data_IF_225976987629
#
_entry.id   IF_225976987629
#
_cell.length_a   1.000
_cell.length_b   1.000
_cell.length_c   1.000
_cell.angle_alpha   90.00
_cell.angle_beta   90.00
_cell.angle_gamma   90.00
#
_symmetry.space_group_name_H-M   'P 1'
#
loop_
_entity.id
_entity.type
_entity.pdbx_description
1 polymer ?
#
# COMPACT_ATOMS: atom_id res chain seq x y z
N UNK A 1 5.95 -14.82 -17.81
CA UNK A 1 5.73 -15.90 -18.01
C UNK A 1 6.66 -17.17 -19.42
N UNK A 2 7.59 -17.19 -18.48
CA UNK A 2 8.73 -18.27 -19.15
C UNK A 2 8.73 -18.97 -18.78
N UNK A 3 9.26 -19.22 -17.40
CA UNK A 3 9.54 -20.49 -16.84
C UNK A 3 8.64 -21.52 -16.85
N UNK A 4 7.47 -21.28 -16.56
CA UNK A 4 6.10 -22.60 -16.93
C UNK A 4 6.42 -23.05 -17.57
N UNK A 5 7.20 -22.75 -19.28
CA UNK A 5 6.69 -23.36 -20.15
C UNK A 5 8.47 -23.98 -20.19
N UNK A 6 9.42 -24.04 -19.77
CA UNK A 6 10.74 -24.33 -19.71
C UNK A 6 10.97 -25.69 -19.19
N UNK A 7 10.03 -26.10 -18.00
CA UNK A 7 10.28 -27.22 -16.96
C UNK A 7 11.26 -27.00 -16.08
N UNK A 8 11.55 -25.72 -16.01
CA UNK A 8 12.43 -25.30 -15.05
C UNK A 8 12.19 -25.70 -13.37
N UNK A 9 12.64 -27.19 -12.81
CA UNK A 9 12.69 -27.46 -11.68
C UNK A 9 12.88 -26.64 -10.31
N UNK A 10 14.17 -25.79 -10.87
CA UNK A 10 14.57 -24.89 -9.80
C UNK A 10 13.87 -23.56 -9.83
N UNK A 11 12.70 -23.11 -9.44
CA UNK A 11 12.44 -21.93 -9.67
C UNK A 11 13.18 -20.68 -8.78
N UNK A 12 13.73 -20.93 -7.55
CA UNK A 12 15.15 -20.34 -6.84
C UNK A 12 16.00 -19.74 -7.75
N UNK A 13 17.11 -20.49 -7.92
CA UNK A 13 17.72 -19.87 -8.98
C UNK A 13 17.67 -19.23 -9.97
N UNK A 14 16.51 -18.45 -10.48
CA UNK A 14 16.18 -17.64 -11.65
C UNK A 14 15.32 -16.86 -10.90
N UNK A 15 14.98 -16.47 -9.62
CA UNK A 15 14.50 -15.01 -9.36
C UNK A 15 15.96 -14.15 -9.12
N UNK A 16 16.94 -14.35 -9.15
CA UNK A 16 17.71 -13.49 -8.47
C UNK A 16 17.79 -12.33 -10.39
N UNK A 17 17.99 -13.29 -11.66
CA UNK A 17 17.37 -12.80 -12.64
C UNK A 17 16.56 -12.10 -12.80
N UNK A 18 16.00 -11.79 -12.24
CA UNK A 18 14.47 -10.62 -12.45
C UNK A 18 14.03 -9.92 -11.71
N UNK A 19 15.42 -9.73 -10.26
CA UNK A 19 15.47 -8.67 -9.18
C UNK A 19 16.58 -7.26 -10.06
N UNK A 20 15.50 -6.56 -9.48
CA UNK A 20 16.24 -5.34 -9.90
C UNK A 20 16.33 -4.11 -8.75
N UNK A 21 17.57 -3.21 -8.44
CA UNK A 21 17.67 -2.43 -7.35
C UNK A 21 17.46 -2.56 -6.30
N UNK A 22 16.89 -2.20 -5.55
CA UNK A 22 16.81 -2.84 -3.97
C UNK A 22 16.12 -4.17 -3.54
N UNK A 23 15.43 -4.33 -4.73
CA UNK A 23 14.94 -6.05 -4.47
C UNK A 23 16.25 -7.23 -4.13
N UNK A 24 16.90 -6.92 -5.45
CA UNK A 24 18.26 -7.40 -5.78
C UNK A 24 19.14 -7.26 -4.49
N UNK A 25 19.40 -6.00 -3.73
CA UNK A 25 19.92 -5.87 -2.78
C UNK A 25 19.83 -6.98 -1.58
N UNK A 26 18.40 -6.57 -1.31
CA UNK A 26 17.81 -7.50 -0.22
C UNK A 26 17.99 -9.10 -0.53
N UNK A 27 18.08 -9.87 -1.99
CA UNK A 27 18.47 -11.31 -2.44
C UNK A 27 19.69 -11.47 -1.98
N UNK A 28 20.72 -10.41 -1.98
CA UNK A 28 22.70 -10.40 -1.70
C UNK A 28 22.77 -10.71 -0.46
N UNK A 29 21.53 -9.87 0.28
CA UNK A 29 22.15 -10.15 2.20
C UNK A 29 21.67 -11.52 2.27
N UNK A 30 20.80 -12.49 1.75
CA UNK A 30 20.06 -13.52 2.24
C UNK A 30 21.38 -14.91 2.19
N UNK A 31 21.20 -15.57 3.22
CA UNK A 31 22.21 -16.66 3.29
C UNK A 31 21.71 -18.05 1.76
N UNK A 32 22.97 -18.71 1.98
CA UNK A 32 22.54 -19.83 1.05
C UNK A 32 21.21 -20.62 1.51
N UNK A 33 21.08 -20.83 2.47
CA UNK A 33 19.75 -21.73 2.97
C UNK A 33 18.73 -21.09 2.80
N UNK A 34 18.46 -19.68 2.91
CA UNK A 34 16.94 -18.82 3.13
C UNK A 34 16.96 -18.67 1.08
N UNK A 35 17.80 -18.05 0.34
CA UNK A 35 18.16 -17.78 -1.09
C UNK A 35 17.77 -19.44 -1.91
N UNK A 36 17.81 -20.28 -1.04
CA UNK A 36 17.43 -21.48 -1.72
C UNK A 36 16.13 -21.84 -1.83
N UNK A 37 14.94 -21.33 -0.71
CA UNK A 37 14.12 -21.29 -1.10
C UNK A 37 12.80 -20.07 -1.55
N UNK A 38 12.22 -20.56 -2.20
CA UNK A 38 10.97 -19.51 -3.46
C UNK A 38 10.68 -18.61 -1.42
N UNK A 39 10.01 -19.53 -1.11
CA UNK A 39 9.22 -18.94 0.24
C UNK A 39 10.26 -17.90 1.64
N UNK A 40 11.04 -18.67 1.59
CA UNK A 40 12.14 -17.46 2.63
C UNK A 40 12.39 -16.22 1.58
N UNK A 41 12.58 -16.14 0.38
CA UNK A 41 13.05 -15.61 -0.86
C UNK A 41 11.64 -14.31 -0.72
N UNK A 42 10.81 -14.79 -1.00
CA UNK A 42 9.53 -13.63 -0.99
C UNK A 42 9.36 -13.33 0.52
N UNK A 43 9.71 -14.17 1.82
CA UNK A 43 8.92 -13.34 2.38
C UNK A 43 10.34 -12.37 3.12
N UNK A 44 11.24 -12.34 2.63
CA UNK A 44 12.22 -11.46 2.76
C UNK A 44 11.91 -9.99 2.03
N UNK A 45 11.59 -10.12 0.42
CA UNK A 45 11.17 -9.68 -0.21
C UNK A 45 10.26 -8.42 0.50
N UNK A 46 9.00 -9.39 0.55
CA UNK A 46 7.73 -8.81 1.39
C UNK A 46 7.82 -7.37 3.22
N UNK A 47 9.20 -8.46 3.75
CA UNK A 47 9.39 -7.57 4.81
C UNK A 47 10.47 -6.62 4.71
N UNK A 48 11.19 -6.93 3.04
CA UNK A 48 12.22 -4.91 3.41
C UNK A 48 11.28 -4.11 2.74
N UNK A 49 10.47 -4.81 1.52
CA UNK A 49 9.54 -3.79 1.50
C UNK A 49 7.88 -3.45 1.54
N UNK A 50 7.49 -4.19 2.65
CA UNK A 50 6.00 -3.68 3.41
C UNK A 50 5.90 -2.43 3.42
N UNK A 51 5.15 -1.51 3.33
CA UNK A 51 4.56 -0.37 3.75
C UNK A 51 4.27 -0.86 5.22
N UNK A 52 5.28 -0.09 6.27
CA UNK A 52 4.42 -0.09 7.43
C UNK A 52 3.16 0.35 7.66
N UNK A 53 2.51 -0.72 8.02
CA UNK A 53 0.86 -0.06 8.04
C UNK A 53 0.69 1.04 9.09
N UNK A 54 1.25 0.97 10.14
CA UNK A 54 1.54 2.49 10.70
C UNK A 54 1.53 3.73 10.09
N UNK A 55 2.26 3.72 8.80
CA UNK A 55 3.00 4.88 7.80
C UNK A 55 1.67 5.08 6.85
N UNK A 56 1.07 3.74 6.22
CA UNK A 56 0.22 3.93 5.67
C UNK A 56 -1.47 4.57 6.28
N UNK A 57 -1.68 4.16 7.87
CA UNK A 57 -2.40 4.75 8.62
C UNK A 57 -2.29 6.16 8.45
N UNK A 58 -1.29 6.38 9.10
CA UNK A 58 -0.84 8.34 9.36
C UNK A 58 -1.38 9.00 8.07
N UNK A 59 -1.07 8.52 6.38
CA UNK A 59 -1.04 8.73 4.97
C UNK A 59 -2.83 8.51 4.91
N UNK A 60 -3.16 8.21 5.93
CA UNK A 60 -4.94 7.52 5.47
C UNK A 60 -5.24 8.58 6.37
N UNK A 61 -5.28 8.79 7.42
CA UNK A 61 -6.05 9.69 7.85
C UNK A 61 -5.81 11.21 7.81
N UNK A 62 -4.22 11.28 7.31
CA UNK A 62 -3.54 13.15 6.70
C UNK A 62 -4.29 13.41 5.74
N UNK A 63 -4.91 12.63 4.68
CA UNK A 63 -4.93 12.61 3.11
C UNK A 63 -6.14 13.66 2.92
N UNK A 64 -5.45 14.83 2.25
CA UNK A 64 -6.60 16.06 1.98
C UNK A 64 -6.66 16.11 0.67
N UNK A 65 -7.51 16.66 0.42
CA UNK A 65 -7.75 16.85 -1.55
C UNK A 65 -6.77 18.12 -1.94
N UNK A 66 -5.87 17.88 -3.04
CA UNK A 66 -4.88 18.86 -3.28
C UNK A 66 -5.68 20.02 -4.12
N UNK A 67 -5.28 21.13 -4.44
CA UNK A 67 -5.76 22.51 -5.04
C UNK A 67 -6.36 22.08 -6.46
N UNK A 68 -5.70 21.19 -7.07
CA UNK A 68 -5.48 20.79 -8.45
C UNK A 68 -6.30 19.27 -8.97
N UNK A 69 -6.45 18.71 -7.43
CA UNK A 69 -6.54 17.13 -7.32
C UNK A 69 -7.80 17.33 -7.81
N UNK A 70 -8.52 16.20 -8.41
CA UNK A 70 -9.88 15.89 -8.50
C UNK A 70 -10.28 14.64 -7.51
N UNK A 71 -11.19 14.73 -7.43
CA UNK A 71 -12.63 13.72 -5.88
C UNK A 71 -11.66 12.46 -6.20
N UNK A 72 -11.74 12.32 -7.78
CA UNK A 72 -11.58 11.01 -8.18
C UNK A 72 -10.04 10.07 -7.48
N UNK A 73 -8.99 11.22 -7.64
CA UNK A 73 -7.75 10.57 -7.46
C UNK A 73 -7.45 10.71 -6.11
N UNK A 74 -8.47 11.80 -5.05
CA UNK A 74 -8.50 11.36 -3.52
C UNK A 74 -9.01 9.97 -3.10
N UNK A 75 -9.71 9.83 -3.69
CA UNK A 75 -10.38 8.03 -3.99
C UNK A 75 -9.95 7.16 -4.20
N UNK A 76 -9.39 7.20 -5.00
CA UNK A 76 -8.59 6.35 -5.52
C UNK A 76 -7.30 5.73 -4.58
N UNK A 77 -6.48 7.08 -4.16
CA UNK A 77 -5.68 7.05 -3.40
C UNK A 77 -5.88 6.26 -1.89
N UNK A 78 -7.10 6.93 -1.09
CA UNK A 78 -7.44 6.45 0.03
C UNK A 78 -7.85 4.70 0.06
N UNK A 79 -8.33 4.40 -1.29
CA UNK A 79 -8.47 3.35 -1.36
C UNK A 79 -7.38 1.97 -1.28
N UNK A 80 -6.14 2.88 -1.88
CA UNK A 80 -4.87 2.15 -2.17
C UNK A 80 -4.15 1.92 -0.64
N UNK A 81 -4.46 3.00 -0.34
CA UNK A 81 -3.91 2.77 1.72
C UNK A 81 -4.91 1.99 2.27
N UNK A 82 -6.32 2.19 2.49
CA UNK A 82 -6.97 1.07 3.04
C UNK A 82 -6.56 -0.30 2.84
N UNK A 83 -6.00 -0.62 1.16
CA UNK A 83 -5.94 -2.14 1.00
C UNK A 83 -4.26 -2.45 1.65
N UNK A 84 -3.11 -1.05 1.87
CA UNK A 84 -1.78 -1.45 2.57
C UNK A 84 -2.36 -1.88 4.20
N UNK A 85 -3.60 -0.80 4.82
CA UNK A 85 -3.93 -1.01 6.57
C UNK A 85 -4.56 -2.59 6.29
N UNK A 86 -5.75 -2.71 5.45
CA UNK A 86 -5.55 -4.24 5.57
C UNK A 86 -7.16 -4.12 6.50
N UNK A 87 -7.73 -3.13 7.38
CA UNK A 87 -8.68 -2.89 7.85
C UNK A 87 -9.44 -1.42 7.71
N UNK A 88 -10.07 -1.41 6.50
CA UNK A 88 -10.58 -0.05 6.06
C UNK A 88 -11.95 -0.72 5.95
N UNK A 89 -13.22 -0.53 6.87
CA UNK A 89 -15.03 -0.81 6.49
C UNK A 89 -15.10 0.34 5.40
N UNK A 90 -16.22 -0.08 4.82
CA UNK A 90 -16.86 1.15 3.59
C UNK A 90 -17.12 2.46 4.13
N UNK A 91 -17.30 2.32 5.61
CA UNK A 91 -18.03 3.65 6.20
C UNK A 91 -16.97 4.54 6.57
N UNK A 92 -15.62 3.67 7.06
CA UNK A 92 -14.20 4.34 7.21
C UNK A 92 -13.97 5.35 6.23
N UNK A 93 -13.79 3.87 4.71
CA UNK A 93 -13.41 4.83 3.66
C UNK A 93 -14.12 6.48 3.36
N UNK A 94 -15.57 6.29 3.43
CA UNK A 94 -16.91 7.35 2.85
C UNK A 94 -16.26 8.58 4.15
N UNK A 95 -16.11 8.12 5.20
CA UNK A 95 -15.70 9.20 5.99
C UNK A 95 -14.34 9.20 6.18
N UNK A 96 -13.33 8.99 5.71
CA UNK A 96 -12.29 9.98 5.66
C UNK A 96 -12.05 10.53 4.06
N UNK A 97 -12.95 10.05 3.15
CA UNK A 97 -13.51 10.84 2.07
C UNK A 97 -13.96 11.68 1.94
N UNK A 98 -15.27 12.31 3.36
CA UNK A 98 -15.61 13.49 3.43
C UNK A 98 -14.59 14.25 4.34
N UNK A 99 -13.76 13.70 5.04
CA UNK A 99 -13.18 14.34 5.92
C UNK A 99 -11.81 14.95 5.32
N UNK A 100 -11.34 14.19 4.03
CA UNK A 100 -10.57 14.99 2.93
C UNK A 100 -11.26 16.32 1.87
N UNK A 101 -12.33 16.23 2.21
CA UNK A 101 -12.89 17.16 1.07
C UNK A 101 -12.80 18.68 1.79
N UNK A 102 -12.45 19.87 0.87
CA UNK A 102 -12.59 20.90 1.31
C UNK A 102 -13.45 21.91 2.34
N UNK A 103 -13.84 22.41 2.97
CA UNK A 103 -14.43 22.70 4.03
C UNK A 103 -15.77 23.21 3.70
N UNK A 104 -16.29 24.32 2.61
CA UNK A 104 -17.69 24.19 1.59
C UNK A 104 -17.75 23.20 0.73
N UNK A 105 -17.50 22.26 0.31
CA UNK A 105 -17.97 21.06 -0.22
C UNK A 105 -18.60 19.72 1.31
N UNK A 106 -18.01 20.00 2.28
CA UNK A 106 -18.39 18.73 2.82
C UNK A 106 -19.75 19.84 3.70
N UNK A 107 -19.82 20.58 4.09
CA UNK A 107 -21.31 21.49 4.31
C UNK A 107 -22.52 21.25 3.32
N UNK A 108 -22.00 20.97 2.14
CA UNK A 108 -23.00 20.31 0.91
C UNK A 108 -23.53 18.72 0.72
N UNK A 109 -22.39 17.76 1.77
CA UNK A 109 -22.55 16.41 1.82
C UNK A 109 -22.85 15.68 3.13
N UNK A 110 -22.39 16.74 3.84
CA UNK A 110 -22.86 16.24 5.30
C UNK A 110 -22.72 17.44 6.07
N UNK A 111 -24.31 18.00 6.39
CA UNK A 111 -24.95 19.01 7.25
C UNK A 111 -25.04 18.71 8.43
N UNK A 112 -25.24 17.95 8.91
CA UNK A 112 -25.49 17.65 10.50
C UNK A 112 -24.41 17.26 11.09
N UNK A 113 -22.91 16.93 10.57
CA UNK A 113 -22.08 16.63 11.37
C UNK A 113 -21.66 17.63 11.76
N UNK A 114 -21.91 17.51 13.61
CA UNK A 114 -21.29 18.24 14.37
C UNK A 114 -19.77 18.69 14.76
N UNK A 115 -19.17 20.12 14.26
CA UNK A 115 -18.52 20.31 13.93
C UNK A 115 -17.54 20.55 15.18
N UNK A 116 -17.21 20.15 15.85
CA UNK A 116 -16.41 20.01 17.39
C UNK A 116 -15.12 18.69 17.46
N UNK A 117 -14.38 18.73 16.79
CA UNK A 117 -12.84 18.74 18.26
C UNK A 117 -11.83 19.26 17.52
N UNK A 118 -11.36 20.80 18.16
CA UNK A 118 -10.11 21.25 18.26
C UNK A 118 -9.30 20.52 19.34
N UNK A 119 -8.06 20.01 19.13
CA UNK A 119 -7.90 19.35 19.78
C UNK A 119 -7.96 18.99 21.32
#
# INVERSE_FOLDING_TARGET
MVCKKREMNDVASVIPLRLTGGAFAVYLQLCADESSSVDNVKEALLDAFVTDSFVAYDQFVSRKLGPDESSDVLLAELRRLATLISVVSEKALACAFVAGLPQHVRQLVSPDLPFAIPL
#
